data_IF_844213685668
#
_entry.id   IF_844213685668
#
_cell.length_a   1.000
_cell.length_b   1.000
_cell.length_c   1.000
_cell.angle_alpha   90.00
_cell.angle_beta   90.00
_cell.angle_gamma   90.00
#
_symmetry.space_group_name_H-M   'P 1'
#
loop_
_entity.id
_entity.type
_entity.pdbx_description
1 polymer ?
#
# COMPACT_ATOMS: atom_id res chain seq x y z
N UNK A 1 -2.56 -22.31 -15.26
CA UNK A 1 -4.03 -22.07 -14.10
C UNK A 1 -5.34 -21.98 -15.43
N UNK A 2 -5.65 -22.49 -15.19
CA UNK A 2 -7.34 -22.67 -15.75
C UNK A 2 -8.10 -21.31 -15.33
N UNK A 3 -9.01 -20.74 -16.03
CA UNK A 3 -9.66 -19.73 -15.68
C UNK A 3 -11.01 -20.15 -14.81
N UNK A 4 -11.23 -21.60 -15.23
CA UNK A 4 -12.39 -22.18 -13.84
C UNK A 4 -12.10 -21.87 -12.42
N UNK A 5 -10.55 -22.01 -12.64
CA UNK A 5 -10.31 -22.51 -11.16
C UNK A 5 -9.97 -21.04 -10.33
N UNK A 6 -9.60 -20.07 -11.33
CA UNK A 6 -9.59 -18.76 -10.42
C UNK A 6 -10.67 -18.31 -10.35
N UNK A 7 -11.58 -18.55 -11.22
CA UNK A 7 -13.11 -18.25 -10.54
C UNK A 7 -13.61 -18.78 -9.66
N UNK A 8 -13.69 -20.15 -9.31
CA UNK A 8 -13.46 -20.89 -8.28
C UNK A 8 -12.86 -20.50 -7.00
N UNK A 9 -11.77 -19.76 -6.74
CA UNK A 9 -11.06 -19.36 -5.74
C UNK A 9 -11.51 -18.16 -5.25
N UNK A 10 -11.79 -17.53 -6.32
CA UNK A 10 -12.47 -15.68 -6.26
C UNK A 10 -13.69 -15.70 -5.47
N UNK A 11 -14.58 -16.73 -5.76
CA UNK A 11 -15.68 -17.07 -5.25
C UNK A 11 -15.47 -17.13 -3.68
N UNK A 12 -14.72 -17.93 -3.10
CA UNK A 12 -14.20 -18.33 -1.28
C UNK A 12 -13.40 -17.13 -0.59
N UNK A 13 -12.79 -16.07 -1.45
CA UNK A 13 -12.31 -15.26 -1.61
C UNK A 13 -13.26 -14.26 -0.75
N UNK A 14 -13.01 -13.59 0.20
CA UNK A 14 -13.97 -12.43 0.93
C UNK A 14 -13.45 -11.47 0.68
N UNK A 15 -14.23 -10.80 -0.10
CA UNK A 15 -14.25 -9.61 -0.63
C UNK A 15 -14.00 -8.79 0.61
N UNK A 16 -12.53 -7.42 -0.09
CA UNK A 16 -12.11 -6.65 0.60
C UNK A 16 -13.11 -5.16 0.45
N UNK A 17 -12.97 -4.56 1.89
CA UNK A 17 -14.17 -3.26 1.93
C UNK A 17 -14.20 -2.47 0.45
N UNK A 18 -14.94 -1.80 0.50
CA UNK A 18 -14.90 -1.20 -0.61
C UNK A 18 -14.52 0.53 0.00
N UNK A 19 -13.94 1.21 -0.69
CA UNK A 19 -13.23 2.59 -0.25
C UNK A 19 -13.84 3.32 -0.15
N UNK A 20 -14.22 4.80 0.57
CA UNK A 20 -14.99 5.56 0.57
C UNK A 20 -14.25 6.35 -0.57
N UNK A 21 -14.92 7.53 -0.92
CA UNK A 21 -14.28 8.94 -1.73
C UNK A 21 -13.34 9.52 -1.45
N UNK A 22 -13.48 10.01 -0.38
CA UNK A 22 -12.29 10.20 0.79
C UNK A 22 -11.16 9.67 0.63
N UNK A 23 -11.17 8.38 1.20
CA UNK A 23 -10.25 7.02 1.09
C UNK A 23 -9.56 6.83 -0.48
N UNK A 24 -10.37 7.01 -1.64
CA UNK A 24 -9.50 6.99 -2.49
C UNK A 24 -8.77 8.27 -2.73
N UNK A 25 -9.43 9.20 -2.66
CA UNK A 25 -8.54 10.54 -2.75
C UNK A 25 -7.27 10.73 -2.20
N UNK A 26 -7.43 9.87 -0.76
CA UNK A 26 -6.46 10.37 0.07
C UNK A 26 -5.21 9.35 -0.51
N UNK A 27 -5.81 8.12 -0.92
CA UNK A 27 -4.43 6.94 -1.33
C UNK A 27 -4.18 8.18 -2.49
N UNK A 28 -4.69 8.47 -3.47
CA UNK A 28 -4.32 8.94 -5.11
C UNK A 28 -3.43 10.33 -4.88
N UNK A 29 -3.33 11.07 -3.98
CA UNK A 29 -2.87 12.16 -3.13
C UNK A 29 -1.46 11.61 -3.10
N UNK A 30 -1.74 10.36 -1.96
CA UNK A 30 -0.39 9.89 -1.52
C UNK A 30 0.65 9.28 -2.75
N UNK A 31 -0.09 8.67 -3.70
CA UNK A 31 0.40 7.95 -4.84
C UNK A 31 1.06 9.08 -5.21
N UNK A 32 0.66 10.30 -5.84
CA UNK A 32 0.90 11.08 -6.50
C UNK A 32 2.21 11.20 -6.08
N UNK A 33 2.20 12.24 -5.11
CA UNK A 33 3.08 13.05 -3.78
C UNK A 33 4.73 11.72 -3.81
N UNK A 34 4.34 10.27 -3.98
CA UNK A 34 5.29 9.22 -3.91
C UNK A 34 5.91 9.46 -5.88
N UNK A 35 5.08 9.51 -6.86
CA UNK A 35 5.58 9.50 -7.90
C UNK A 35 6.36 10.38 -8.18
N UNK A 36 5.90 12.09 -7.73
CA UNK A 36 6.56 13.19 -7.83
C UNK A 36 8.21 12.96 -7.25
N UNK A 37 8.03 12.11 -5.98
CA UNK A 37 9.67 12.22 -5.42
C UNK A 37 10.30 11.08 -5.91
N UNK A 38 9.97 10.03 -6.66
CA UNK A 38 10.54 9.31 -7.32
C UNK A 38 11.26 9.73 -8.82
N UNK A 39 10.28 10.77 -9.41
CA UNK A 39 11.12 11.16 -10.62
C UNK A 39 12.22 12.75 -10.08
N UNK A 40 11.91 13.34 -9.47
CA UNK A 40 12.44 14.63 -8.64
C UNK A 40 13.76 14.34 -7.31
N UNK A 41 14.46 14.07 -7.57
CA UNK A 41 15.52 13.21 -6.88
C UNK A 41 16.16 14.57 -5.97
N UNK A 42 15.96 15.79 -5.88
CA UNK A 42 16.48 17.04 -5.03
C UNK A 42 15.15 17.72 -4.56
N UNK A 43 15.72 17.51 -2.97
CA UNK A 43 14.44 17.64 -1.73
C UNK A 43 13.76 19.43 -2.41
N UNK A 44 14.75 19.92 -2.35
CA UNK A 44 14.06 21.67 -2.54
C UNK A 44 13.01 21.74 -4.55
N UNK A 45 13.27 21.39 -4.94
CA UNK A 45 12.38 21.04 -5.98
C UNK A 45 11.47 20.26 -5.59
N UNK A 46 11.23 18.91 -4.92
CA UNK A 46 10.37 18.08 -4.39
C UNK A 46 9.38 19.06 -3.37
N UNK A 47 9.80 19.90 -2.63
CA UNK A 47 8.71 20.22 -2.29
C UNK A 47 8.02 21.75 -2.47
N UNK A 48 8.56 22.15 -3.68
CA UNK A 48 7.72 23.03 -4.40
C UNK A 48 7.10 22.31 -5.48
N UNK A 49 7.19 21.07 -5.90
CA UNK A 49 6.01 20.37 -6.91
C UNK A 49 5.08 20.02 -5.87
N UNK A 50 5.15 19.72 -4.58
CA UNK A 50 4.83 18.94 -3.69
C UNK A 50 3.58 19.92 -3.21
N UNK A 51 3.72 21.64 -3.02
CA UNK A 51 3.12 22.36 -3.02
C UNK A 51 2.29 22.95 -4.34
N UNK A 52 2.77 22.63 -5.16
CA UNK A 52 2.12 22.69 -6.62
C UNK A 52 0.74 21.80 -6.54
N UNK A 53 1.15 20.82 -6.37
CA UNK A 53 0.25 19.37 -6.50
C UNK A 53 -0.59 19.54 -5.17
N UNK A 54 -0.45 20.17 -3.89
CA UNK A 54 -1.33 20.37 -2.75
C UNK A 54 -2.43 21.37 -3.32
N UNK A 55 -1.57 22.68 -3.96
CA UNK A 55 -2.60 23.46 -4.17
C UNK A 55 -3.85 23.20 -5.58
N UNK A 56 -3.43 22.21 -6.20
CA UNK A 56 -4.36 21.46 -7.14
C UNK A 56 -5.24 20.37 -6.20
N UNK A 57 -5.01 19.81 -5.44
CA UNK A 57 -6.43 19.01 -5.18
C UNK A 57 -7.08 20.00 -3.81
N UNK A 58 -6.55 21.50 -3.64
CA UNK A 58 -7.09 21.85 -2.67
C UNK A 58 -7.99 23.14 -3.50
N UNK A 59 -7.57 23.75 -4.78
CA UNK A 59 -8.74 24.13 -5.75
C UNK A 59 -9.76 23.23 -5.78
N UNK A 60 -9.65 21.49 -5.96
CA UNK A 60 -10.94 21.23 -6.24
C UNK A 60 -11.64 20.50 -4.82
N UNK A 61 -11.41 20.56 -3.94
CA UNK A 61 -12.24 20.13 -2.68
C UNK A 61 -13.03 19.83 -1.84
N UNK A 62 -14.16 21.58 -2.62
CA UNK A 62 -15.13 21.90 -2.95
C UNK A 62 -16.24 20.93 -4.56
N UNK A 63 -15.85 20.11 -4.97
CA UNK A 63 -16.20 20.23 -6.43
C UNK A 63 -17.37 19.17 -6.05
N UNK A 64 -18.31 19.37 -7.47
CA UNK A 64 -20.03 18.51 -7.69
C UNK A 64 -19.17 17.04 -7.57
N UNK A 65 -20.42 16.14 -7.01
CA UNK A 65 -19.96 14.85 -6.91
C UNK A 65 -20.01 14.24 -9.03
N UNK A 66 -20.43 15.08 -10.22
CA UNK A 66 -20.17 14.77 -11.16
C UNK A 66 -18.71 15.14 -11.33
N UNK A 67 -18.54 16.30 -10.98
CA UNK A 67 -17.46 16.75 -10.87
C UNK A 67 -16.10 15.61 -10.61
N UNK A 68 -16.18 15.75 -9.97
CA UNK A 68 -14.79 14.57 -9.11
C UNK A 68 -14.94 13.09 -9.21
N UNK A 69 -15.83 12.46 -10.13
CA UNK A 69 -15.69 11.30 -10.98
C UNK A 69 -15.07 11.72 -11.81
N UNK A 70 -14.88 12.69 -12.68
CA UNK A 70 -14.49 13.34 -14.15
C UNK A 70 -12.69 13.29 -13.27
N UNK A 71 -12.85 14.46 -12.38
CA UNK A 71 -11.32 15.01 -11.75
C UNK A 71 -10.34 13.44 -11.81
N UNK A 72 -11.51 12.35 -10.87
CA UNK A 72 -10.47 11.40 -10.05
C UNK A 72 -9.78 10.62 -11.56
N UNK A 73 -10.76 10.51 -12.45
CA UNK A 73 -10.34 9.56 -14.22
C UNK A 73 -9.42 10.30 -14.73
N UNK A 74 -9.01 11.55 -14.44
CA UNK A 74 -7.93 12.77 -15.11
C UNK A 74 -7.03 12.16 -14.43
N UNK A 75 -6.99 12.03 -13.31
CA UNK A 75 -6.05 12.44 -12.35
C UNK A 75 -5.39 11.02 -12.02
N UNK A 76 -6.03 9.98 -12.60
CA UNK A 76 -5.46 8.43 -12.66
C UNK A 76 -4.78 8.48 -14.12
N UNK A 77 -5.52 9.02 -15.27
CA UNK A 77 -5.12 8.90 -16.22
C UNK A 77 -3.42 9.53 -16.32
N UNK A 78 -3.36 10.78 -15.94
CA UNK A 78 -2.26 11.44 -15.60
C UNK A 78 -1.06 10.55 -15.03
N UNK A 79 -1.63 10.03 -13.70
CA UNK A 79 -0.61 9.14 -12.84
C UNK A 79 0.09 7.86 -13.77
N UNK A 80 -0.84 7.52 -14.41
CA UNK A 80 -0.40 6.29 -15.52
C UNK A 80 0.47 6.78 -16.70
N UNK A 81 0.31 7.93 -17.09
CA UNK A 81 0.87 8.35 -17.84
C UNK A 81 2.60 8.51 -17.46
N UNK A 82 2.78 9.66 -16.42
CA UNK A 82 3.94 9.90 -15.92
C UNK A 82 4.12 8.41 -14.96
N UNK A 83 3.99 7.74 -15.15
CA UNK A 83 4.57 6.43 -14.51
C UNK A 83 5.85 6.10 -14.47
N UNK A 84 6.55 6.52 -12.94
CA UNK A 84 8.26 6.27 -13.15
C UNK A 84 8.29 4.56 -13.49
N UNK A 85 9.53 4.05 -14.05
CA UNK A 85 9.78 2.75 -15.12
C UNK A 85 10.29 2.08 -13.57
N UNK A 86 11.14 2.97 -12.73
CA UNK A 86 11.55 2.30 -11.21
C UNK A 86 11.19 3.29 -10.11
N UNK A 87 10.35 3.00 -9.40
CA UNK A 87 9.63 3.81 -8.29
C UNK A 87 10.88 3.25 -6.94
N UNK A 88 10.74 4.51 -6.37
CA UNK A 88 11.39 4.27 -4.99
C UNK A 88 10.76 3.14 -3.97
N UNK A 89 11.01 2.57 -3.79
CA UNK A 89 10.45 1.14 -2.74
C UNK A 89 11.91 1.54 -1.81
N UNK A 90 10.78 1.98 -0.15
CA UNK A 90 11.32 1.30 0.99
C UNK A 90 12.43 -0.19 1.34
N UNK A 91 13.31 -0.11 1.57
CA UNK A 91 14.45 -1.28 1.19
C UNK A 91 13.93 -2.42 1.98
N UNK A 92 12.93 -2.26 3.43
CA UNK A 92 12.10 -3.11 4.02
C UNK A 92 10.58 -3.88 3.50
N UNK A 93 10.36 -2.80 2.86
CA UNK A 93 8.88 -3.00 2.56
C UNK A 93 8.81 -4.05 1.12
N UNK A 94 7.58 -4.68 0.94
CA UNK A 94 7.44 -5.41 -0.18
C UNK A 94 8.30 -4.81 -1.42
N UNK A 95 8.70 -5.68 -2.28
CA UNK A 95 9.85 -5.38 -3.67
C UNK A 95 10.75 -4.30 -3.17
N UNK A 96 11.58 -3.94 -2.05
CA UNK A 96 12.45 -3.17 -1.82
C UNK A 96 13.63 -4.31 -1.35
N UNK A 97 14.89 -3.60 -1.68
CA UNK A 97 16.33 -4.51 -1.32
C UNK A 97 16.66 -5.21 -0.39
N UNK A 98 15.82 -5.28 0.70
CA UNK A 98 16.22 -5.62 1.84
C UNK A 98 14.92 -6.17 2.51
N UNK A 99 13.91 -6.60 1.49
CA UNK A 99 12.63 -7.46 2.13
C UNK A 99 12.95 -8.80 2.36
N UNK A 100 12.45 -9.09 3.36
CA UNK A 100 12.68 -10.58 3.62
C UNK A 100 14.23 -10.98 3.56
N UNK A 101 15.36 -10.19 3.93
CA UNK A 101 16.77 -10.59 4.30
C UNK A 101 17.18 -11.16 5.31
N UNK A 102 16.94 -10.97 6.62
CA UNK A 102 16.59 -11.66 7.50
C UNK A 102 15.51 -11.62 8.38
N UNK A 103 14.61 -12.80 8.00
CA UNK A 103 13.29 -12.83 8.64
C UNK A 103 13.39 -13.51 10.16
N UNK A 104 12.64 -12.69 11.21
CA UNK A 104 13.16 -13.91 12.56
C UNK A 104 12.40 -14.97 11.96
N UNK A 105 13.52 -15.89 13.05
CA UNK A 105 12.98 -17.64 13.00
C UNK A 105 11.60 -17.73 13.36
N UNK A 106 10.60 -18.73 12.98
CA UNK A 106 9.67 -18.50 14.11
C UNK A 106 9.90 -18.83 15.44
N UNK A 107 9.27 -18.58 16.92
CA UNK A 107 9.57 -18.80 17.40
C UNK A 107 9.56 -20.44 18.65
N UNK A 108 8.87 -20.90 17.85
CA UNK A 108 8.01 -22.63 17.99
C UNK A 108 9.56 -23.07 17.50
N UNK A 109 10.40 -22.63 16.51
CA UNK A 109 11.50 -23.20 16.26
C UNK A 109 12.91 -23.24 16.97
N UNK A 110 12.73 -21.48 17.32
CA UNK A 110 13.53 -21.05 18.48
C UNK A 110 13.68 -21.71 20.06
N UNK A 111 12.74 -22.35 20.48
CA UNK A 111 12.05 -22.80 21.93
C UNK A 111 11.38 -24.23 21.67
N UNK A 112 11.58 -25.28 21.42
CA UNK A 112 10.94 -26.47 20.71
C UNK A 112 10.09 -27.00 22.20
N UNK A 113 10.55 -26.16 23.74
CA UNK A 113 10.21 -26.89 24.94
C UNK A 113 9.10 -25.99 25.41
N UNK A 114 8.93 -25.01 24.48
CA UNK A 114 8.04 -24.17 24.67
C UNK A 114 8.39 -22.84 25.00
N UNK A 115 7.73 -21.64 24.73
CA UNK A 115 8.05 -19.96 24.60
C UNK A 115 8.31 -19.59 25.89
N UNK A 116 9.12 -18.91 26.74
CA UNK A 116 9.55 -18.37 27.61
C UNK A 116 8.83 -16.93 27.55
N UNK A 117 8.24 -16.80 28.94
CA UNK A 117 7.18 -15.91 28.84
C UNK A 117 8.01 -14.02 28.77
N UNK A 118 8.97 -14.04 29.05
CA UNK A 118 10.11 -13.14 28.84
C UNK A 118 10.30 -12.68 26.97
N UNK A 119 9.82 -13.56 26.36
CA UNK A 119 10.58 -13.55 24.63
C UNK A 119 8.67 -13.06 24.58
N UNK A 120 9.30 -12.00 23.55
CA UNK A 120 8.32 -10.61 22.68
C UNK A 120 7.47 -11.90 21.95
N UNK A 121 6.46 -12.20 21.87
CA UNK A 121 5.65 -13.04 20.97
C UNK A 121 4.61 -12.06 20.02
N UNK A 122 5.41 -10.91 19.93
CA UNK A 122 4.17 -9.66 19.26
C UNK A 122 4.85 -10.03 17.62
N UNK A 123 3.16 -10.40 17.15
CA UNK A 123 3.01 -10.82 15.34
C UNK A 123 3.20 -9.07 14.98
N UNK A 124 3.90 -9.51 14.38
CA UNK A 124 4.42 -8.08 13.03
C UNK A 124 4.24 -8.46 11.80
N UNK A 125 3.45 -7.23 10.73
CA UNK A 125 3.15 -7.34 9.68
C UNK A 125 4.59 -7.18 8.92
N UNK A 126 4.52 -7.25 7.45
CA UNK A 126 5.63 -7.58 6.41
C UNK A 126 6.10 -5.73 6.55
N UNK A 127 5.15 -4.80 6.99
CA UNK A 127 5.83 -3.21 7.05
C UNK A 127 6.10 -2.85 8.50
N UNK A 128 6.42 -3.63 9.23
CA UNK A 128 6.66 -3.49 10.82
C UNK A 128 6.00 -3.28 11.77
N UNK A 129 4.26 -2.70 11.34
CA UNK A 129 3.89 -2.43 12.25
C UNK A 129 3.64 -3.42 13.15
N UNK A 130 3.06 -3.76 14.46
CA UNK A 130 2.65 -4.63 15.70
C UNK A 130 1.15 -4.48 15.12
N UNK A 131 1.09 -6.23 15.01
CA UNK A 131 -0.66 -6.52 14.89
C UNK A 131 -1.07 -6.98 16.52
N UNK A 132 -2.07 -5.72 16.98
CA UNK A 132 -2.54 -5.39 18.35
C UNK A 132 -3.92 -6.46 17.94
N UNK A 133 -4.66 -7.03 19.23
CA UNK A 133 -5.72 -8.03 18.66
C UNK A 133 -6.69 -6.87 18.41
N UNK A 134 -7.36 -6.99 17.38
CA UNK A 134 -8.33 -6.39 16.84
C UNK A 134 -7.83 -5.03 16.21
N UNK A 135 -6.73 -5.11 15.70
CA UNK A 135 -6.36 -4.38 14.83
C UNK A 135 -6.39 -4.44 13.42
N UNK A 136 -6.25 -3.92 12.68
CA UNK A 136 -6.12 -3.81 11.19
C UNK A 136 -4.99 -5.02 10.66
N UNK A 137 -5.22 -6.02 10.29
CA UNK A 137 -4.61 -6.94 9.41
C UNK A 137 -4.46 -7.93 10.93
N UNK A 138 -4.97 -7.84 12.26
CA UNK A 138 -5.15 -8.90 13.11
C UNK A 138 -6.93 -9.67 13.33
N UNK A 139 -6.43 -10.69 12.31
CA UNK A 139 -8.05 -11.78 12.62
C UNK A 139 -8.79 -11.83 11.68
N UNK A 140 -8.37 -11.62 10.21
CA UNK A 140 -9.26 -11.36 9.40
C UNK A 140 -8.75 -13.01 8.57
N UNK A 141 -7.17 -13.21 8.47
CA UNK A 141 -6.31 -14.46 8.00
C UNK A 141 -6.01 -13.79 6.61
N UNK A 142 -6.26 -12.42 5.95
CA UNK A 142 -5.85 -11.47 4.89
C UNK A 142 -4.48 -10.98 5.61
N UNK A 143 -3.49 -11.33 5.31
CA UNK A 143 -1.97 -10.62 4.77
C UNK A 143 -2.97 -9.64 4.06
N UNK A 144 -2.90 -8.32 4.13
CA UNK A 144 -3.88 -6.96 3.54
C UNK A 144 -2.19 -6.51 2.73
N UNK A 145 -1.30 -7.32 2.03
CA UNK A 145 -0.84 -7.00 1.27
C UNK A 145 -0.88 -7.91 -0.09
N UNK A 146 -1.62 -7.44 -0.60
CA UNK A 146 -1.72 -8.09 -2.29
C UNK A 146 -0.35 -8.06 -2.97
N UNK A 147 0.38 -8.71 -3.35
CA UNK A 147 1.63 -8.95 -4.04
C UNK A 147 1.30 -8.77 -5.21
N UNK A 148 -0.32 -8.92 -5.82
CA UNK A 148 -0.48 -8.84 -7.22
C UNK A 148 -0.95 -7.78 -7.91
N UNK A 149 -1.03 -6.93 -6.72
CA UNK A 149 -1.69 -5.25 -7.00
C UNK A 149 -0.60 -3.94 -7.04
N UNK A 150 0.49 -4.02 -6.50
CA UNK A 150 1.72 -3.30 -6.61
C UNK A 150 2.06 -3.20 -7.93
N UNK A 151 2.52 -4.41 -8.58
CA UNK A 151 2.74 -4.38 -9.64
C UNK A 151 1.50 -4.64 -10.90
N UNK A 152 1.24 -3.90 -11.30
CA UNK A 152 0.21 -3.92 -12.79
C UNK A 152 1.03 -2.64 -13.47
N UNK A 153 1.78 -3.75 -14.14
CA UNK A 153 1.89 -2.99 -15.70
C UNK A 153 0.57 -2.65 -16.45
#
# INVERSE_FOLDING_TARGET
>A
MNQAFRLAGDQFRMQAPKLTHKQEVCRLYRNALKLTYSWVVSRDLFLEEAASLRSQFESNRTASPAACTRLMEEAYSKMNEYQHPDKYCNPGMPGGSSFMRNPPLPLSVCFPDGIPDDVNQREVNPDWVTLEEGGYGSGSGQVVVDFTKKNMT
#
